data_IF_648701926419
#
_entry.id   IF_648701926419
#
_cell.length_a   1.000
_cell.length_b   1.000
_cell.length_c   1.000
_cell.angle_alpha   90.00
_cell.angle_beta   90.00
_cell.angle_gamma   90.00
#
_symmetry.space_group_name_H-M   'P 1'
#
loop_
_entity.id
_entity.type
_entity.pdbx_description
1 polymer ?
#
# COMPACT_ATOMS: atom_id res chain seq x y z
N UNK A 1 -69.02 28.38 -11.33
CA UNK A 1 -68.44 29.57 -11.06
C UNK A 1 -67.16 29.63 -10.95
N UNK A 2 -65.71 29.79 -10.94
CA UNK A 2 -64.83 30.64 -9.75
C UNK A 2 -65.06 29.94 -8.22
N UNK A 3 -63.37 30.01 -8.39
CA UNK A 3 -61.70 30.12 -8.41
C UNK A 3 -61.58 29.81 -7.16
N UNK A 4 -60.19 29.44 -7.36
CA UNK A 4 -58.90 30.14 -7.65
C UNK A 4 -58.25 30.77 -6.81
N UNK A 5 -56.84 30.11 -6.71
CA UNK A 5 -55.50 30.84 -5.59
C UNK A 5 -55.44 30.70 -4.40
N UNK A 6 -54.42 30.83 -3.06
CA UNK A 6 -52.98 30.87 -3.78
C UNK A 6 -52.50 30.26 -2.31
N UNK A 7 -51.04 30.03 -1.86
CA UNK A 7 -49.99 29.83 -1.33
C UNK A 7 -49.86 28.46 -0.84
N UNK A 8 -48.33 27.91 -1.21
CA UNK A 8 -46.59 28.65 -1.60
C UNK A 8 -45.65 28.40 -0.18
N UNK A 9 -45.20 27.58 -0.66
CA UNK A 9 -43.69 27.34 0.44
C UNK A 9 -43.85 26.17 1.07
N UNK A 10 -42.26 25.40 0.35
CA UNK A 10 -41.12 25.99 0.83
C UNK A 10 -40.92 24.56 0.87
N UNK A 11 -39.71 23.64 0.58
CA UNK A 11 -38.65 23.46 -0.37
C UNK A 11 -37.57 23.79 0.75
N UNK A 12 -36.32 22.29 1.08
CA UNK A 12 -35.42 22.55 1.59
C UNK A 12 -35.10 21.21 1.85
N UNK A 13 -34.69 20.45 1.10
CA UNK A 13 -33.81 19.25 1.50
C UNK A 13 -32.66 19.66 2.28
N UNK A 14 -32.19 18.80 3.30
CA UNK A 14 -31.01 18.68 4.25
C UNK A 14 -30.49 17.79 4.19
N UNK A 15 -29.80 17.82 3.23
CA UNK A 15 -28.19 16.87 2.58
C UNK A 15 -27.05 17.64 2.99
N UNK A 16 -26.89 17.43 4.70
CA UNK A 16 -25.48 17.74 4.80
C UNK A 16 -24.82 17.37 6.03
N UNK A 17 -25.52 16.42 6.60
CA UNK A 17 -24.96 15.73 8.33
C UNK A 17 -24.78 14.00 7.94
N UNK A 18 -24.34 13.56 6.35
CA UNK A 18 -24.09 12.32 6.30
C UNK A 18 -22.73 11.91 5.96
N UNK A 19 -22.06 12.88 5.10
CA UNK A 19 -20.96 12.93 4.73
C UNK A 19 -20.01 13.88 5.61
N UNK A 20 -19.66 14.30 6.16
CA UNK A 20 -19.10 14.43 7.33
C UNK A 20 -19.08 13.90 8.86
N UNK A 21 -20.13 13.39 8.92
CA UNK A 21 -20.01 12.17 10.17
C UNK A 21 -18.77 10.66 9.58
N UNK A 22 -18.95 10.74 8.22
CA UNK A 22 -18.45 9.21 7.67
C UNK A 22 -16.93 9.39 7.47
N UNK A 23 -16.58 10.57 7.07
CA UNK A 23 -15.48 11.20 7.32
C UNK A 23 -14.79 11.51 8.75
N UNK A 24 -15.42 11.61 9.59
CA UNK A 24 -14.98 11.60 11.09
C UNK A 24 -14.46 10.05 11.62
N UNK A 25 -15.66 9.51 10.86
CA UNK A 25 -15.96 7.81 11.30
C UNK A 25 -14.27 7.19 10.52
N UNK A 26 -14.07 7.88 9.60
CA UNK A 26 -13.12 7.43 8.77
C UNK A 26 -11.46 7.58 9.48
N UNK A 27 -11.64 8.65 9.76
CA UNK A 27 -10.68 9.71 10.43
C UNK A 27 -10.43 8.54 11.59
N UNK A 28 -11.28 8.39 12.45
CA UNK A 28 -11.11 7.94 13.47
C UNK A 28 -10.56 6.37 13.28
N UNK A 29 -11.14 5.86 12.73
CA UNK A 29 -10.51 4.26 12.08
C UNK A 29 -8.79 4.44 11.78
N UNK A 30 -8.77 5.28 10.82
CA UNK A 30 -7.52 5.35 10.25
C UNK A 30 -6.22 6.09 11.83
N UNK A 31 -6.92 6.93 12.20
CA UNK A 31 -5.80 7.07 13.81
C UNK A 31 -5.36 6.15 14.13
N UNK A 32 -6.51 4.84 14.88
CA UNK A 32 -6.74 3.69 15.50
C UNK A 32 -5.58 2.85 14.57
N UNK A 33 -5.81 2.62 13.26
CA UNK A 33 -4.76 1.32 12.89
C UNK A 33 -3.08 2.06 13.33
N UNK A 34 -2.89 3.35 12.37
CA UNK A 34 -1.82 4.18 12.73
C UNK A 34 -1.38 3.56 13.76
N UNK A 35 -2.17 4.03 15.46
CA UNK A 35 -1.84 3.33 16.88
C UNK A 35 -1.49 1.80 17.06
N UNK A 36 -2.27 1.78 16.02
CA UNK A 36 -2.25 -0.44 16.15
C UNK A 36 -0.81 -0.78 15.67
N UNK A 37 -0.11 0.11 14.74
CA UNK A 37 0.65 -0.50 13.81
C UNK A 37 1.79 0.26 14.46
N UNK A 38 2.25 1.46 14.94
CA UNK A 38 2.98 1.79 15.31
C UNK A 38 3.25 2.52 16.94
N UNK A 39 2.57 1.71 18.06
CA UNK A 39 2.08 2.38 19.22
C UNK A 39 3.27 1.63 19.93
N UNK A 40 4.23 0.98 19.72
CA UNK A 40 5.92 1.01 20.23
C UNK A 40 6.47 2.17 19.69
N UNK A 41 6.07 2.33 18.63
CA UNK A 41 7.47 3.57 17.89
C UNK A 41 6.87 4.83 18.22
N UNK A 42 7.21 5.38 19.19
CA UNK A 42 6.68 6.81 19.54
C UNK A 42 7.55 7.35 18.21
N UNK A 43 8.97 7.78 17.78
CA UNK A 43 9.50 8.23 16.67
C UNK A 43 8.71 8.27 15.44
N UNK A 44 7.46 7.47 15.13
CA UNK A 44 7.13 7.03 14.22
C UNK A 44 5.44 8.14 14.31
N UNK A 45 5.04 7.71 15.55
CA UNK A 45 4.00 8.90 15.64
C UNK A 45 4.19 10.17 16.03
N UNK A 46 5.36 10.48 16.37
CA UNK A 46 6.28 11.91 16.28
C UNK A 46 6.38 12.57 14.96
N UNK A 47 6.71 11.46 14.36
CA UNK A 47 6.76 12.41 12.55
C UNK A 47 5.98 12.44 11.84
N UNK A 48 4.58 11.41 11.90
CA UNK A 48 3.41 11.64 11.43
C UNK A 48 3.15 12.52 11.73
N UNK A 49 2.89 13.25 13.09
CA UNK A 49 2.20 14.45 13.98
C UNK A 49 3.06 15.60 12.97
N UNK A 50 4.61 15.44 12.81
CA UNK A 50 5.69 16.68 12.28
C UNK A 50 4.47 17.17 10.77
N UNK A 51 4.69 15.77 9.88
CA UNK A 51 3.93 15.74 8.54
C UNK A 51 2.92 16.61 8.79
N UNK A 52 2.00 16.31 9.52
CA UNK A 52 0.38 17.06 9.36
C UNK A 52 0.21 18.65 10.21
N UNK A 53 1.53 18.54 11.00
CA UNK A 53 1.86 19.78 11.49
C UNK A 53 2.07 20.95 10.71
N UNK A 54 3.25 20.26 9.46
CA UNK A 54 3.92 21.19 8.72
C UNK A 54 2.62 21.56 7.21
N UNK A 55 2.02 20.69 7.42
CA UNK A 55 1.04 20.69 6.39
C UNK A 55 0.40 21.46 6.74
N UNK A 56 -0.48 21.56 8.14
CA UNK A 56 -1.01 22.73 8.82
C UNK A 56 -0.76 24.04 8.61
N UNK A 57 0.33 24.29 8.84
CA UNK A 57 1.05 25.49 8.83
C UNK A 57 1.83 26.23 7.64
N UNK A 58 0.97 25.46 6.37
CA UNK A 58 1.81 25.40 5.39
C UNK A 58 2.95 25.71 5.16
N UNK A 59 3.70 24.84 5.70
CA UNK A 59 5.41 24.67 5.64
C UNK A 59 5.78 23.47 4.58
N UNK A 60 4.63 22.47 4.48
CA UNK A 60 5.01 21.52 3.18
C UNK A 60 3.53 21.67 2.50
N UNK A 61 3.63 21.38 0.93
CA UNK A 61 2.16 21.43 0.10
C UNK A 61 1.89 19.40 0.08
N UNK A 62 0.78 19.41 -0.37
CA UNK A 62 0.37 17.92 -0.92
C UNK A 62 1.01 17.08 -1.37
N UNK A 63 2.13 17.41 -1.84
CA UNK A 63 2.89 16.58 -2.54
C UNK A 63 4.21 16.61 -1.41
N UNK A 64 4.83 17.56 -1.07
CA UNK A 64 5.90 16.77 0.15
C UNK A 64 4.99 16.01 1.40
N UNK A 65 3.65 15.95 1.51
CA UNK A 65 3.20 15.27 2.27
C UNK A 65 3.13 14.07 2.09
N UNK A 66 2.87 13.41 0.38
CA UNK A 66 3.09 12.46 0.22
C UNK A 66 4.12 11.44 0.13
N UNK A 67 5.02 12.30 -0.33
CA UNK A 67 6.44 11.92 -0.31
C UNK A 67 6.91 11.30 1.27
N UNK A 68 6.70 12.51 2.16
CA UNK A 68 6.71 12.29 3.34
C UNK A 68 6.22 10.81 3.98
N UNK A 69 4.74 11.05 4.01
CA UNK A 69 3.81 9.97 4.48
C UNK A 69 4.07 8.27 3.64
N UNK A 70 4.20 8.26 2.37
CA UNK A 70 5.24 7.12 1.50
C UNK A 70 5.86 6.58 2.47
N UNK A 71 7.23 7.02 2.49
CA UNK A 71 8.04 6.90 3.45
C UNK A 71 7.59 6.24 4.70
N UNK A 72 7.29 7.07 5.58
CA UNK A 72 6.93 6.41 7.06
C UNK A 72 5.83 5.52 7.04
N UNK A 73 4.87 4.86 5.94
CA UNK A 73 4.28 3.94 6.11
C UNK A 73 4.85 2.95 5.15
N UNK A 74 6.31 3.03 4.55
CA UNK A 74 6.73 2.12 3.85
C UNK A 74 6.48 0.46 4.45
N UNK A 75 5.92 0.01 3.61
CA UNK A 75 5.98 -1.74 4.11
C UNK A 75 4.95 -2.02 4.85
N UNK A 76 3.47 -0.92 5.18
CA UNK A 76 2.11 -0.92 5.80
C UNK A 76 1.18 -0.10 4.31
N UNK A 77 0.85 -1.01 3.77
CA UNK A 77 0.18 -0.36 2.57
C UNK A 77 -1.18 -0.19 2.56
N UNK A 78 -1.69 -1.07 3.61
CA UNK A 78 -2.99 -0.76 4.31
C UNK A 78 -3.02 0.58 5.27
N UNK A 79 -1.89 1.15 5.53
CA UNK A 79 -1.93 2.61 5.65
C UNK A 79 -1.68 3.46 4.99
N UNK A 80 -1.31 3.45 4.02
CA UNK A 80 -1.11 3.80 2.53
C UNK A 80 -2.10 4.30 1.99
N UNK A 81 -3.16 3.00 2.03
CA UNK A 81 -4.32 2.98 1.61
C UNK A 81 -5.67 4.11 2.08
N UNK A 82 -5.28 3.35 3.51
CA UNK A 82 -6.38 4.50 4.34
C UNK A 82 -5.82 6.14 4.01
N UNK A 83 -4.06 6.48 3.93
CA UNK A 83 -4.17 7.83 3.65
C UNK A 83 -4.72 8.61 2.46
N UNK A 84 -4.60 7.72 1.29
CA UNK A 84 -5.29 7.49 0.12
C UNK A 84 -6.71 8.11 -0.09
N UNK A 85 -7.55 8.10 1.21
CA UNK A 85 -9.38 8.44 1.34
C UNK A 85 -8.40 9.76 1.68
N UNK A 86 -7.95 10.33 2.02
CA UNK A 86 -7.95 11.44 2.01
C UNK A 86 -7.24 12.68 1.99
N UNK A 87 -6.67 11.98 0.42
CA UNK A 87 -6.09 13.19 -0.21
C UNK A 87 -7.08 13.00 -1.58
N UNK A 88 -7.12 14.36 -2.64
CA UNK A 88 -7.72 14.58 -3.47
C UNK A 88 -6.91 13.64 -4.98
N UNK A 89 -8.08 13.92 -5.29
CA UNK A 89 -7.53 12.59 -7.00
C UNK A 89 -6.96 13.43 -7.93
N UNK A 90 -5.91 11.92 -7.81
CA UNK A 90 -4.36 12.52 -8.42
C UNK A 90 -3.25 12.86 -7.75
N UNK A 91 -3.59 12.83 -6.36
CA UNK A 91 -2.51 12.61 -5.20
C UNK A 91 -2.27 11.58 -4.49
N UNK A 92 -2.77 10.62 -5.11
CA UNK A 92 -2.91 9.50 -4.63
C UNK A 92 -1.62 8.61 -4.43
N UNK A 93 -0.91 7.99 -3.27
CA UNK A 93 -0.01 7.24 -2.95
C UNK A 93 -0.08 6.16 -3.49
N UNK A 94 0.59 5.94 -4.37
CA UNK A 94 0.99 4.36 -4.95
C UNK A 94 2.02 3.70 -3.53
N UNK A 95 1.22 1.78 -3.62
CA UNK A 95 1.72 1.44 -2.90
C UNK A 95 2.71 0.39 -3.40
N UNK A 96 4.09 0.46 -3.10
CA UNK A 96 5.40 -0.14 -3.32
C UNK A 96 4.69 -1.49 -3.21
N UNK A 97 3.78 -2.52 -3.91
CA UNK A 97 3.38 -4.06 -3.78
C UNK A 97 4.51 -5.40 -4.49
N UNK A 98 6.12 -4.67 -4.31
CA UNK A 98 7.81 -5.44 -4.32
C UNK A 98 8.06 -4.98 -3.70
N UNK A 99 8.13 -4.82 -2.61
CA UNK A 99 9.45 -4.55 -1.49
C UNK A 99 9.16 -6.35 -0.94
N UNK A 100 10.68 -6.69 -1.87
CA UNK A 100 10.18 -8.51 -1.26
C UNK A 100 10.94 -8.53 0.68
N UNK A 101 10.17 -9.39 1.27
CA UNK A 101 10.06 -9.21 2.53
C UNK A 101 11.74 -9.54 2.83
N UNK A 102 12.41 -9.32 4.12
CA UNK A 102 13.67 -8.74 4.40
C UNK A 102 14.31 -10.32 4.57
N UNK A 103 13.70 -11.18 4.84
CA UNK A 103 14.10 -12.83 3.94
C UNK A 103 14.23 -13.57 2.70
N UNK A 104 13.60 -12.48 1.86
CA UNK A 104 13.67 -12.39 0.69
C UNK A 104 15.15 -12.34 -0.01
N UNK A 105 15.46 -11.00 0.66
CA UNK A 105 16.63 -10.47 0.04
C UNK A 105 18.30 -11.58 0.67
N UNK A 106 17.89 -12.16 2.18
CA UNK A 106 18.69 -13.07 2.22
C UNK A 106 19.05 -14.65 1.43
N UNK A 107 17.72 -14.98 1.30
CA UNK A 107 17.24 -15.73 0.26
C UNK A 107 18.02 -15.58 -1.02
N UNK A 108 17.72 -14.27 -2.13
CA UNK A 108 18.44 -14.04 -3.14
C UNK A 108 20.17 -13.89 -3.07
N UNK A 109 20.48 -13.90 -1.56
CA UNK A 109 22.10 -13.24 -1.70
C UNK A 109 22.39 -15.08 -1.57
N UNK A 110 22.11 -16.11 -0.91
CA UNK A 110 22.15 -17.64 -0.59
C UNK A 110 22.48 -18.03 -2.16
N UNK A 111 21.25 -17.71 -2.89
CA UNK A 111 21.43 -18.44 -4.03
C UNK A 111 22.32 -17.99 -4.81
N UNK A 112 22.72 -16.10 -4.93
CA UNK A 112 23.86 -16.12 -5.40
C UNK A 112 25.12 -16.52 -4.52
N UNK A 113 25.41 -16.70 -3.94
CA UNK A 113 26.77 -17.74 -3.05
C UNK A 113 26.42 -18.85 -3.51
N UNK A 114 25.61 -19.29 -3.65
CA UNK A 114 25.61 -20.78 -4.20
C UNK A 114 26.04 -20.81 -5.40
N UNK A 115 25.40 -20.55 -6.36
CA UNK A 115 25.24 -20.25 -7.76
C UNK A 115 25.10 -19.40 -8.46
N UNK A 116 26.26 -17.90 -8.71
CA UNK A 116 26.19 -16.85 -10.00
C UNK A 116 25.30 -17.29 -11.42
N UNK A 117 25.38 -18.56 -11.70
CA UNK A 117 24.67 -18.70 -13.46
C UNK A 117 23.16 -18.71 -12.67
N UNK A 118 22.90 -19.73 -12.09
CA UNK A 118 21.53 -19.62 -11.22
C UNK A 118 20.74 -18.25 -11.09
N UNK A 119 21.53 -18.05 -9.79
CA UNK A 119 21.10 -16.41 -9.45
C UNK A 119 20.83 -15.42 -10.75
N UNK A 120 21.82 -15.21 -11.85
CA UNK A 120 21.37 -14.51 -13.25
C UNK A 120 19.93 -15.34 -13.73
N UNK A 121 19.67 -16.64 -14.21
CA UNK A 121 18.35 -17.22 -14.80
C UNK A 121 17.52 -16.56 -13.62
N UNK A 122 17.41 -16.50 -12.43
CA UNK A 122 16.71 -16.38 -11.35
C UNK A 122 16.10 -15.18 -11.50
N UNK A 123 16.97 -13.91 -11.47
CA UNK A 123 16.86 -12.97 -11.48
C UNK A 123 15.88 -12.38 -12.72
N UNK A 124 16.19 -13.19 -13.95
CA UNK A 124 15.47 -13.20 -15.20
C UNK A 124 14.43 -13.25 -14.91
N UNK A 125 13.95 -14.16 -14.46
CA UNK A 125 12.78 -14.73 -14.26
C UNK A 125 12.03 -13.91 -13.68
N UNK A 126 12.35 -13.52 -12.53
CA UNK A 126 11.37 -12.27 -11.13
C UNK A 126 11.33 -10.84 -12.10
N UNK A 127 12.34 -10.31 -12.78
CA UNK A 127 11.94 -9.08 -13.62
C UNK A 127 11.14 -9.27 -14.65
N UNK A 128 10.91 -10.54 -15.36
CA UNK A 128 10.01 -10.91 -16.51
C UNK A 128 8.80 -10.75 -15.62
N UNK A 129 8.31 -11.62 -14.26
CA UNK A 129 7.38 -11.27 -13.77
C UNK A 129 6.74 -10.19 -13.31
N UNK A 130 7.64 -8.97 -12.43
CA UNK A 130 7.13 -7.65 -12.62
C UNK A 130 7.19 -6.71 -13.18
N UNK A 131 7.43 -6.99 -15.08
CA UNK A 131 7.67 -6.10 -16.10
C UNK A 131 6.93 -6.77 -17.06
N UNK A 132 6.24 -8.15 -17.24
CA UNK A 132 5.51 -8.74 -18.05
C UNK A 132 3.90 -9.36 -17.66
N UNK A 133 4.03 -8.62 -16.46
CA UNK A 133 2.97 -9.38 -15.70
C UNK A 133 2.34 -10.64 -15.89
N UNK A 134 3.64 -11.51 -15.76
CA UNK A 134 3.41 -13.02 -15.86
C UNK A 134 2.73 -13.77 -14.63
N UNK A 135 2.06 -14.81 -14.96
CA UNK A 135 1.23 -15.07 -13.98
C UNK A 135 1.97 -16.26 -13.03
N UNK A 136 1.74 -16.37 -11.74
CA UNK A 136 2.18 -17.28 -10.72
C UNK A 136 2.74 -18.84 -10.82
N UNK A 137 1.74 -19.12 -11.95
CA UNK A 137 1.85 -20.90 -12.18
C UNK A 137 2.76 -20.81 -13.29
N UNK A 138 3.28 -19.92 -14.22
CA UNK A 138 4.79 -19.53 -15.34
C UNK A 138 5.52 -19.41 -14.29
N UNK A 139 5.66 -18.63 -13.08
CA UNK A 139 6.57 -18.15 -12.19
C UNK A 139 7.27 -19.66 -11.70
N UNK A 140 6.19 -20.36 -10.90
CA UNK A 140 6.99 -21.58 -10.29
C UNK A 140 7.02 -22.61 -11.12
N UNK A 141 6.82 -22.53 -12.72
CA UNK A 141 7.30 -23.57 -13.54
C UNK A 141 8.75 -23.22 -13.92
N UNK A 142 8.86 -21.75 -14.00
CA UNK A 142 10.30 -21.43 -14.45
C UNK A 142 11.50 -21.66 -13.34
N UNK A 143 11.34 -20.90 -12.33
CA UNK A 143 12.04 -20.94 -11.23
C UNK A 143 12.06 -22.47 -10.21
N UNK A 144 10.93 -23.42 -10.72
CA UNK A 144 11.10 -24.81 -10.12
C UNK A 144 11.86 -25.42 -11.39
N UNK A 145 11.89 -25.63 -12.92
CA UNK A 145 12.87 -26.06 -13.71
C UNK A 145 14.51 -25.43 -13.37
N UNK A 146 14.56 -24.11 -12.95
CA UNK A 146 16.13 -23.61 -12.50
C UNK A 146 16.62 -24.62 -11.46
N UNK A 147 15.88 -24.97 -10.62
CA UNK A 147 16.43 -25.55 -9.30
C UNK A 147 15.90 -26.54 -9.12
N UNK A 148 15.41 -27.07 -10.49
CA UNK A 148 15.18 -28.89 -10.19
C UNK A 148 16.39 -29.59 -10.67
N UNK A 149 17.62 -29.01 -10.98
CA UNK A 149 18.82 -30.07 -11.36
C UNK A 149 19.86 -30.13 -10.15
N UNK A 150 20.23 -28.83 -9.10
CA UNK A 150 21.39 -29.28 -8.54
C UNK A 150 20.61 -28.63 -6.86
N UNK A 151 19.38 -27.84 -6.57
CA UNK A 151 19.30 -26.89 -5.52
C UNK A 151 17.89 -27.37 -5.86
N UNK A 152 17.30 -27.85 -5.34
CA UNK A 152 15.72 -28.53 -4.50
C UNK A 152 15.63 -28.11 -3.54
N UNK A 153 16.44 -27.50 -2.63
CA UNK A 153 16.30 -26.94 -1.64
C UNK A 153 15.53 -25.72 -1.85
N UNK A 154 16.64 -24.84 -2.97
CA UNK A 154 16.34 -23.64 -3.31
C UNK A 154 14.84 -23.44 -3.09
N UNK A 155 14.61 -24.20 -4.36
CA UNK A 155 12.96 -24.09 -4.69
C UNK A 155 11.93 -24.20 -3.85
N UNK A 156 12.10 -24.87 -2.23
CA UNK A 156 10.91 -25.43 -1.25
C UNK A 156 11.55 -23.71 -0.52
N UNK A 157 12.00 -23.12 -0.05
CA UNK A 157 12.11 -21.72 -0.14
C UNK A 157 11.83 -20.76 -0.71
N UNK A 158 11.90 -20.75 -2.10
CA UNK A 158 10.99 -20.12 -2.94
C UNK A 158 9.46 -19.84 -2.75
N UNK A 159 9.19 -21.46 -2.65
CA UNK A 159 7.47 -21.26 -2.39
C UNK A 159 6.97 -21.22 -1.11
N UNK A 160 7.72 -20.85 0.20
CA UNK A 160 7.61 -20.43 1.21
C UNK A 160 7.09 -18.75 1.01
N UNK A 161 7.82 -18.25 -0.06
CA UNK A 161 7.28 -16.46 -0.42
C UNK A 161 6.41 -16.53 -1.22
N UNK A 162 5.36 -17.17 -1.61
CA UNK A 162 4.62 -17.44 -2.27
C UNK A 162 3.34 -16.87 -1.34
N UNK A 163 1.69 -16.49 -1.74
CA UNK A 163 0.68 -16.06 -0.95
C UNK A 163 0.09 -17.68 -0.97
N UNK A 164 -0.61 -18.23 0.26
CA UNK A 164 -0.78 -19.18 0.42
C UNK A 164 -2.24 -18.88 -0.28
N UNK A 165 -2.24 -20.42 -1.57
CA UNK A 165 -3.44 -20.16 -2.29
C UNK A 165 -4.90 -21.12 -1.67
#
# INVERSE_FOLDING_TARGET
MAGGVAAEGGGGGGEGSTSSEATINAAERYMKAVMETFGDQEEKLVMFREIMNDFRTERTDIAGVVGRVKELFKGHNNLIEGFNFFLPKGYEITVDKHQPPPEALDFIRLVKERDESVYRRFMDVIFRYQREHMDLIKLCREVGALFSEDHPDLFVKFIRFLPPT
#
